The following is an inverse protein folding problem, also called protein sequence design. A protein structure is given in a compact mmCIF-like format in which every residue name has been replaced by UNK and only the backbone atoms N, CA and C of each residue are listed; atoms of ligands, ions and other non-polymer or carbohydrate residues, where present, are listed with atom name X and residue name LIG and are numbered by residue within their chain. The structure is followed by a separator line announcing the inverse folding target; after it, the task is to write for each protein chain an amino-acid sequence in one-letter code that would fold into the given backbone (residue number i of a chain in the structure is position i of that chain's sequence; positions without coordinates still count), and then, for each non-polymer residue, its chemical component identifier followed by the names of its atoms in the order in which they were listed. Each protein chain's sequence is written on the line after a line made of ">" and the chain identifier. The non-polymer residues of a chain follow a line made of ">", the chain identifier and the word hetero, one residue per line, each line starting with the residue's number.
data_IF_115050225107
#
_entry.id   IF_115050225107
#
_cell.length_a   1.000
_cell.length_b   1.000
_cell.length_c   1.000
_cell.angle_alpha   90.00
_cell.angle_beta   90.00
_cell.angle_gamma   90.00
#
_symmetry.space_group_name_H-M   'P 1'
#
loop_
_entity.id
_entity.type
_entity.pdbx_description
1 polymer ?
#
# COMPACT_ATOMS: atom_id res chain seq x y z
N UNK A 1 -30.49 -22.53 -58.82
CA UNK A 1 -30.06 -21.27 -58.81
C UNK A 1 -29.26 -20.85 -60.10
N UNK A 2 -30.06 -20.36 -60.88
CA UNK A 2 -29.83 -20.04 -62.42
C UNK A 2 -28.25 -18.77 -61.98
N UNK A 3 -27.28 -19.45 -62.17
CA UNK A 3 -26.13 -18.41 -62.47
C UNK A 3 -26.06 -17.51 -63.56
N UNK A 4 -26.56 -15.96 -63.48
CA UNK A 4 -26.50 -14.93 -63.96
C UNK A 4 -25.88 -14.91 -65.01
N UNK A 5 -25.42 -15.02 -66.40
CA UNK A 5 -24.60 -14.85 -67.14
C UNK A 5 -23.87 -13.45 -67.07
N UNK A 6 -22.54 -13.17 -66.77
CA UNK A 6 -21.53 -12.06 -67.05
C UNK A 6 -21.85 -11.80 -68.07
N UNK A 7 -22.29 -10.24 -67.87
CA UNK A 7 -22.07 -9.53 -69.45
C UNK A 7 -20.94 -9.46 -69.79
N UNK A 8 -21.17 -9.16 -70.87
CA UNK A 8 -19.71 -9.25 -72.00
C UNK A 8 -18.39 -8.00 -71.27
N UNK A 9 -17.35 -8.63 -71.09
CA UNK A 9 -16.34 -7.81 -71.11
C UNK A 9 -16.22 -6.83 -72.14
N UNK A 10 -16.41 -5.51 -72.11
CA UNK A 10 -16.57 -4.40 -73.01
C UNK A 10 -14.80 -4.62 -73.11
N UNK A 11 -14.18 -4.11 -73.83
CA UNK A 11 -12.68 -3.85 -74.50
C UNK A 11 -12.74 -2.33 -74.17
N UNK A 12 -11.86 -1.65 -73.46
CA UNK A 12 -11.59 -0.76 -73.28
C UNK A 12 -10.73 0.43 -74.53
N UNK A 13 -10.92 1.91 -74.67
CA UNK A 13 -10.73 2.26 -75.41
C UNK A 13 -9.45 2.82 -74.87
N UNK A 14 -8.13 3.43 -75.65
CA UNK A 14 -7.18 3.84 -74.93
C UNK A 14 -7.51 5.01 -74.32
N UNK A 15 -8.47 5.64 -75.01
CA UNK A 15 -8.99 7.33 -74.06
C UNK A 15 -10.03 6.28 -72.57
N UNK A 16 -10.39 5.80 -72.76
CA UNK A 16 -11.22 5.08 -71.48
C UNK A 16 -10.43 4.42 -70.50
N UNK A 17 -9.05 4.24 -70.64
CA UNK A 17 -7.80 3.79 -69.82
C UNK A 17 -7.35 4.60 -69.19
N UNK A 18 -7.56 5.99 -69.35
CA UNK A 18 -6.80 7.13 -68.83
C UNK A 18 -8.38 8.04 -68.25
N UNK A 19 -8.55 8.31 -66.67
CA UNK A 19 -9.76 9.17 -66.35
C UNK A 19 -9.20 10.29 -66.51
N UNK A 20 -10.13 11.52 -67.26
CA UNK A 20 -9.50 12.99 -67.09
C UNK A 20 -10.68 13.06 -66.61
N UNK A 21 -10.35 14.50 -65.26
CA UNK A 21 -11.40 15.21 -64.78
C UNK A 21 -11.58 16.67 -66.10
N UNK A 22 -13.00 16.58 -66.25
CA UNK A 22 -13.64 17.43 -66.75
C UNK A 22 -13.35 18.97 -65.75
N UNK A 23 -13.00 20.43 -66.13
CA UNK A 23 -13.00 21.24 -65.05
C UNK A 23 -14.25 21.29 -64.68
N UNK A 24 -15.02 21.51 -66.04
CA UNK A 24 -16.66 22.41 -65.98
C UNK A 24 -17.77 21.28 -65.08
N UNK A 25 -17.02 19.99 -65.07
CA UNK A 25 -17.89 19.08 -64.14
C UNK A 25 -18.11 18.91 -62.29
N UNK A 26 -16.92 20.15 -61.95
CA UNK A 26 -16.51 20.12 -60.54
C UNK A 26 -17.28 20.82 -60.00
N UNK A 27 -18.33 22.39 -60.46
CA UNK A 27 -19.35 22.82 -59.98
C UNK A 27 -18.73 24.10 -58.95
N UNK A 28 -17.31 24.56 -59.06
CA UNK A 28 -16.57 25.17 -58.54
C UNK A 28 -15.46 25.95 -59.35
N UNK A 29 -15.08 27.44 -58.98
CA UNK A 29 -13.97 27.84 -60.19
C UNK A 29 -12.78 27.91 -59.35
N UNK A 30 -13.29 27.99 -57.58
CA UNK A 30 -11.63 28.08 -56.98
C UNK A 30 -11.78 26.62 -55.77
N UNK A 31 -10.64 26.64 -55.05
CA UNK A 31 -10.49 25.86 -54.20
C UNK A 31 -11.24 26.53 -52.94
N UNK A 32 -11.42 27.90 -52.97
CA UNK A 32 -11.80 28.24 -51.73
C UNK A 32 -13.58 28.35 -51.48
N UNK A 33 -13.65 27.57 -52.49
CA UNK A 33 -15.33 27.84 -52.43
C UNK A 33 -16.00 25.87 -52.11
N UNK A 34 -14.74 25.55 -51.29
CA UNK A 34 -15.16 24.19 -51.27
C UNK A 34 -14.86 23.84 -50.09
N UNK A 35 -15.51 23.14 -49.05
CA UNK A 35 -15.04 22.75 -47.59
C UNK A 35 -13.88 21.35 -47.88
N UNK A 36 -13.16 21.47 -46.69
CA UNK A 36 -12.31 20.22 -46.61
C UNK A 36 -13.10 19.10 -46.47
N UNK A 37 -13.06 17.93 -46.95
CA UNK A 37 -13.71 16.61 -46.58
C UNK A 37 -12.76 16.04 -45.38
N UNK A 38 -13.48 16.17 -44.32
CA UNK A 38 -13.38 15.01 -42.85
C UNK A 38 -13.70 13.55 -43.59
N UNK A 39 -13.95 13.20 -44.55
CA UNK A 39 -15.02 11.86 -44.71
C UNK A 39 -13.22 11.29 -44.76
N UNK A 40 -13.06 10.28 -45.11
CA UNK A 40 -12.07 8.82 -45.38
C UNK A 40 -12.74 8.18 -47.18
N UNK A 41 -12.05 8.58 -47.78
CA UNK A 41 -12.71 8.29 -49.13
C UNK A 41 -12.24 6.85 -49.37
N UNK A 42 -13.09 5.77 -50.51
CA UNK A 42 -13.00 4.99 -50.75
C UNK A 42 -12.60 4.12 -50.10
N UNK A 43 -12.60 3.94 -48.82
CA UNK A 43 -12.75 2.83 -47.58
C UNK A 43 -13.94 2.24 -47.24
N UNK A 44 -14.84 2.31 -47.43
CA UNK A 44 -16.28 1.75 -47.27
C UNK A 44 -16.66 0.33 -46.66
N UNK A 45 -15.53 -0.61 -47.48
CA UNK A 45 -15.52 -1.69 -46.36
C UNK A 45 -14.52 -1.99 -45.33
N UNK A 46 -13.40 -1.19 -45.05
CA UNK A 46 -12.51 -1.07 -44.35
C UNK A 46 -13.53 -0.66 -43.24
N UNK A 47 -14.05 0.81 -43.23
CA UNK A 47 -14.65 1.67 -42.16
C UNK A 47 -15.67 1.05 -41.45
N UNK A 48 -16.72 -0.23 -42.44
CA UNK A 48 -17.71 -0.86 -42.01
C UNK A 48 -17.24 -2.11 -41.02
N UNK A 49 -16.28 -2.67 -41.44
CA UNK A 49 -15.06 -3.79 -40.57
C UNK A 49 -14.74 -3.08 -39.32
N UNK A 50 -14.01 -2.03 -39.23
CA UNK A 50 -13.36 -1.26 -37.64
C UNK A 50 -15.51 -0.92 -37.25
N UNK A 51 -15.68 -0.63 -37.67
CA UNK A 51 -17.04 -0.13 -37.19
C UNK A 51 -17.88 -1.51 -36.53
N UNK A 52 -18.12 -2.30 -37.08
CA UNK A 52 -18.64 -3.58 -35.89
C UNK A 52 -17.57 -3.90 -35.31
N UNK A 53 -16.45 -4.33 -35.20
CA UNK A 53 -15.04 -4.96 -34.95
C UNK A 53 -15.11 -3.80 -33.39
N UNK A 54 -15.55 -2.45 -33.65
CA UNK A 54 -15.65 -1.58 -32.10
C UNK A 54 -16.57 -1.96 -31.60
N UNK A 55 -17.86 -2.04 -32.29
CA UNK A 55 -18.64 -2.42 -31.63
C UNK A 55 -19.01 -3.57 -31.00
N UNK A 56 -18.47 -4.70 -31.21
CA UNK A 56 -18.47 -5.87 -31.14
C UNK A 56 -17.95 -6.13 -29.45
N UNK A 57 -18.79 -5.95 -27.96
CA UNK A 57 -18.12 -6.46 -27.00
C UNK A 57 -17.82 -7.31 -26.65
N UNK A 58 -17.34 -8.22 -27.39
CA UNK A 58 -16.83 -9.47 -26.57
C UNK A 58 -15.81 -9.99 -26.51
N UNK A 59 -15.21 -10.57 -25.11
CA UNK A 59 -13.81 -10.48 -24.72
C UNK A 59 -12.80 -11.14 -26.35
N UNK A 60 -11.66 -10.69 -26.29
CA UNK A 60 -10.71 -11.48 -27.15
C UNK A 60 -10.96 -10.76 -28.76
N UNK A 61 -12.32 -9.71 -28.58
CA UNK A 61 -11.96 -9.05 -30.07
C UNK A 61 -11.57 -8.06 -30.55
N UNK A 62 -10.08 -8.39 -30.56
CA UNK A 62 -8.97 -7.02 -30.72
C UNK A 62 -9.15 -6.89 -32.35
N UNK A 63 -8.87 -5.70 -33.04
CA UNK A 63 -8.82 -4.97 -34.19
C UNK A 63 -7.38 -5.12 -34.57
N UNK A 64 -6.84 -5.72 -35.95
CA UNK A 64 -5.60 -5.84 -36.73
C UNK A 64 -6.05 -4.99 -38.12
N UNK A 65 -4.88 -4.02 -38.15
CA UNK A 65 -5.18 -2.89 -39.23
C UNK A 65 -4.24 -3.13 -40.32
N UNK A 66 -4.45 -3.16 -41.51
CA UNK A 66 -3.02 -3.79 -42.16
C UNK A 66 -2.98 -2.67 -43.65
N UNK A 67 -1.97 -2.18 -43.91
CA UNK A 67 -1.89 -1.86 -44.65
C UNK A 67 -0.71 -0.61 -45.06
N UNK A 68 -0.45 -0.55 -45.93
CA UNK A 68 0.65 0.43 -46.21
C UNK A 68 0.90 1.47 -45.42
N UNK A 69 2.70 2.13 -45.23
CA UNK A 69 2.73 3.26 -44.26
C UNK A 69 2.34 4.49 -44.98
N UNK A 70 1.75 5.65 -44.50
CA UNK A 70 1.65 6.65 -44.91
C UNK A 70 -0.35 6.99 -45.54
N UNK A 71 -0.67 5.46 -45.13
CA UNK A 71 -1.92 5.63 -46.29
C UNK A 71 -2.94 6.21 -45.28
N UNK A 72 -3.01 6.45 -44.16
CA UNK A 72 -3.97 7.52 -43.39
C UNK A 72 -4.33 6.72 -42.01
N UNK A 73 -4.06 5.11 -42.29
CA UNK A 73 -4.79 4.36 -40.67
C UNK A 73 -4.59 4.70 -39.54
N UNK A 74 -4.16 5.40 -38.85
CA UNK A 74 -3.87 6.34 -37.73
C UNK A 74 -5.03 7.63 -37.76
N UNK A 75 -5.26 8.35 -38.65
CA UNK A 75 -6.42 9.10 -39.26
C UNK A 75 -7.55 8.71 -38.68
N UNK A 76 -7.51 7.29 -39.72
CA UNK A 76 -9.06 6.43 -40.03
C UNK A 76 -9.44 6.07 -38.66
N UNK A 77 -8.82 5.64 -37.88
CA UNK A 77 -9.11 4.51 -36.62
C UNK A 77 -9.23 5.82 -35.64
N UNK A 78 -8.59 7.27 -35.72
CA UNK A 78 -8.77 8.11 -34.82
C UNK A 78 -10.52 8.73 -34.87
N UNK A 79 -10.73 8.94 -36.60
CA UNK A 79 -11.94 9.70 -36.71
C UNK A 79 -13.28 8.66 -36.74
N UNK A 80 -12.74 7.26 -36.44
CA UNK A 80 -14.01 6.51 -36.73
C UNK A 80 -14.28 6.09 -35.49
N UNK A 81 -13.26 6.05 -34.70
CA UNK A 81 -13.53 5.76 -32.91
C UNK A 81 -14.07 7.78 -32.51
N UNK A 82 -13.70 8.55 -32.74
CA UNK A 82 -14.85 9.78 -31.83
C UNK A 82 -15.91 9.51 -32.63
N UNK A 83 -16.56 9.67 -34.24
CA UNK A 83 -17.85 9.43 -34.56
C UNK A 83 -18.61 7.45 -33.72
N UNK A 84 -17.68 6.82 -33.75
CA UNK A 84 -18.66 5.53 -32.91
C UNK A 84 -18.67 6.09 -31.10
N UNK A 85 -18.21 7.11 -30.29
CA UNK A 85 -18.05 7.27 -28.88
C UNK A 85 -19.78 7.09 -28.73
N UNK A 86 -19.80 5.76 -28.09
CA UNK A 86 -20.96 5.94 -27.13
C UNK A 86 -20.42 6.00 -26.08
N UNK A 87 -21.59 5.89 -25.39
CA UNK A 87 -21.51 6.52 -23.67
C UNK A 87 -20.68 5.44 -23.47
N UNK A 88 -19.78 5.51 -22.41
CA UNK A 88 -18.57 4.98 -21.52
C UNK A 88 -19.91 3.80 -20.90
N UNK A 89 -19.73 2.61 -21.07
CA UNK A 89 -19.58 1.62 -20.44
C UNK A 89 -18.82 1.68 -18.77
N UNK A 90 -19.86 1.03 -17.98
CA UNK A 90 -19.18 1.70 -16.53
C UNK A 90 -18.16 1.84 -16.19
N UNK A 91 -17.07 2.68 -15.78
CA UNK A 91 -16.13 3.13 -15.97
C UNK A 91 -15.88 2.85 -14.39
N UNK A 92 -14.32 2.56 -14.11
CA UNK A 92 -14.13 1.86 -12.79
C UNK A 92 -12.85 3.11 -12.57
N UNK A 93 -12.49 3.64 -11.19
CA UNK A 93 -11.59 3.57 -10.67
C UNK A 93 -10.70 2.97 -9.95
N UNK A 94 -9.48 3.32 -9.93
CA UNK A 94 -8.38 1.90 -9.39
C UNK A 94 -7.78 2.28 -8.28
N UNK A 95 -7.51 1.99 -7.46
CA UNK A 95 -6.55 2.21 -6.17
C UNK A 95 -5.67 1.21 -5.74
N UNK A 96 -4.72 1.37 -5.28
CA UNK A 96 -3.39 -0.03 -4.40
C UNK A 96 -3.73 1.27 -3.26
N UNK A 97 -3.47 0.63 -2.18
CA UNK A 97 -3.79 0.15 -0.46
C UNK A 97 -2.24 -0.36 -0.14
N UNK A 98 -2.57 0.21 1.10
CA UNK A 98 -1.17 -0.86 1.76
C UNK A 98 -1.68 -2.07 1.83
N UNK A 99 -1.06 -3.36 1.71
CA UNK A 99 -1.72 -4.36 2.74
C UNK A 99 -0.61 -4.81 3.91
N UNK A 100 -1.37 -4.35 5.09
CA UNK A 100 -0.65 -4.14 6.35
C UNK A 100 0.11 -5.62 7.38
N UNK A 101 -0.78 -6.49 6.69
CA UNK A 101 -0.44 -8.17 6.54
C UNK A 101 0.86 -8.00 6.08
N UNK A 102 0.75 -8.27 4.67
CA UNK A 102 1.90 -8.62 3.51
C UNK A 102 2.28 -7.28 2.99
N UNK A 103 2.84 -6.22 2.75
CA UNK A 103 3.15 -4.95 2.06
C UNK A 103 4.23 -5.18 0.64
N UNK A 104 4.25 -6.08 0.51
CA UNK A 104 5.02 -6.89 -0.81
C UNK A 104 3.60 -6.91 -1.99
N UNK A 105 2.62 -7.49 -1.27
CA UNK A 105 1.26 -7.44 -2.41
C UNK A 105 0.20 -6.14 -1.81
N UNK A 106 0.25 -5.02 -2.76
CA UNK A 106 -0.39 -3.68 -2.34
C UNK A 106 -1.89 -3.80 -2.78
N UNK A 107 -2.83 -4.02 -1.91
CA UNK A 107 -4.38 -4.46 -1.71
C UNK A 107 -4.67 -3.36 -3.25
N UNK A 108 -5.49 -4.30 -3.89
CA UNK A 108 -6.26 -3.78 -5.20
C UNK A 108 -7.88 -3.16 -5.02
N UNK A 109 -7.94 -2.00 -5.00
CA UNK A 109 -9.94 -1.75 -4.67
C UNK A 109 -10.18 -0.60 -5.89
N UNK A 110 -11.43 -1.13 -6.24
CA UNK A 110 -12.20 -0.70 -7.57
C UNK A 110 -13.59 -0.05 -7.19
N UNK A 111 -13.75 1.51 -7.66
CA UNK A 111 -14.47 2.53 -7.32
C UNK A 111 -15.15 2.56 -8.38
N UNK A 112 -16.85 2.67 -8.37
CA UNK A 112 -17.70 3.25 -9.57
C UNK A 112 -16.51 5.21 -9.63
N UNK A 113 -16.72 5.99 -11.00
CA UNK A 113 -15.71 6.87 -11.37
C UNK A 113 -16.40 7.70 -10.57
N UNK A 114 -15.08 8.27 -9.55
CA UNK A 114 -15.06 9.52 -8.79
C UNK A 114 -15.08 8.54 -7.67
N UNK A 115 -14.96 7.60 -7.02
CA UNK A 115 -15.27 6.78 -5.75
C UNK A 115 -13.95 7.38 -5.10
N UNK A 116 -12.93 6.54 -6.09
CA UNK A 116 -11.42 6.45 -5.65
C UNK A 116 -11.27 7.79 -4.72
N UNK A 117 -11.63 9.37 -5.50
CA UNK A 117 -11.15 10.52 -4.94
C UNK A 117 -11.95 10.84 -3.43
N UNK A 118 -13.16 10.31 -3.65
CA UNK A 118 -14.00 10.57 -2.29
C UNK A 118 -13.71 9.38 -1.07
N UNK A 119 -13.09 7.81 -1.56
CA UNK A 119 -11.92 7.44 -1.05
C UNK A 119 -11.27 7.54 -0.07
N UNK A 120 -10.35 8.24 -0.73
CA UNK A 120 -9.08 9.07 -0.65
C UNK A 120 -9.30 10.16 0.56
N UNK A 121 -10.21 10.95 0.07
CA UNK A 121 -10.44 11.92 0.88
C UNK A 121 -11.60 12.15 2.26
N UNK A 122 -11.94 10.85 2.24
CA UNK A 122 -12.56 10.30 3.76
C UNK A 122 -11.51 9.66 4.26
N UNK A 123 -10.60 8.57 3.92
CA UNK A 123 -9.66 8.17 4.67
C UNK A 123 -8.42 9.24 5.11
N UNK A 124 -8.17 10.41 4.19
CA UNK A 124 -7.48 11.33 5.40
C UNK A 124 -8.26 12.00 5.94
N UNK A 125 -9.91 12.39 5.73
CA UNK A 125 -10.16 12.86 7.42
C UNK A 125 -10.34 11.94 8.77
N UNK A 126 -10.80 10.90 7.97
CA UNK A 126 -10.94 9.66 9.41
C UNK A 126 -9.15 9.68 10.37
N UNK A 127 -8.31 9.47 9.36
CA UNK A 127 -6.98 9.41 9.59
C UNK A 127 -6.16 11.08 10.90
N UNK A 128 -6.74 11.74 9.94
CA UNK A 128 -6.98 13.53 10.80
C UNK A 128 -7.79 12.94 11.99
N UNK A 129 -8.64 12.94 11.61
CA UNK A 129 -9.99 13.13 13.33
C UNK A 129 -9.11 12.02 14.21
N UNK A 130 -8.46 10.75 13.95
CA UNK A 130 -8.31 9.83 14.89
C UNK A 130 -7.04 10.80 15.42
N UNK A 131 -6.15 11.00 14.71
CA UNK A 131 -5.07 12.16 14.97
C UNK A 131 -5.14 13.40 16.26
N UNK A 132 -6.21 13.65 16.32
CA UNK A 132 -6.39 15.00 16.83
C UNK A 132 -7.48 14.35 18.00
N UNK A 133 -8.13 13.08 17.96
CA UNK A 133 -8.98 12.89 19.00
C UNK A 133 -8.86 11.69 20.01
N UNK A 134 -7.42 10.94 19.79
CA UNK A 134 -7.05 9.39 20.08
C UNK A 134 -6.04 10.63 21.97
N UNK A 135 -5.67 11.63 21.59
CA UNK A 135 -4.53 12.10 22.93
C UNK A 135 -5.92 13.04 23.79
N UNK A 136 -7.14 13.32 23.15
CA UNK A 136 -7.88 14.05 24.14
C UNK A 136 -9.03 13.12 24.99
N UNK A 137 -8.98 11.88 24.17
CA UNK A 137 -9.55 10.43 24.96
C UNK A 137 -9.00 9.72 25.97
N UNK A 138 -7.20 10.02 25.89
CA UNK A 138 -6.64 9.79 26.76
C UNK A 138 -6.14 10.63 27.94
N UNK A 139 -6.43 12.22 27.25
CA UNK A 139 -6.17 12.80 28.36
C UNK A 139 -7.43 13.24 29.16
N UNK A 140 -8.56 12.43 29.38
CA UNK A 140 -10.03 12.58 29.72
C UNK A 140 -9.54 12.02 31.20
N UNK A 141 -10.68 13.03 32.27
CA UNK A 141 -10.68 12.51 33.56
C UNK A 141 -11.02 11.09 33.63
N UNK A 142 -11.86 10.12 33.06
CA UNK A 142 -12.36 8.74 33.06
C UNK A 142 -11.13 8.52 32.90
N UNK A 143 -10.07 8.14 31.65
CA UNK A 143 -8.79 7.69 31.73
C UNK A 143 -8.01 7.80 32.60
N UNK A 144 -7.63 9.01 33.06
CA UNK A 144 -6.53 9.77 34.07
C UNK A 144 -7.08 8.50 35.71
N UNK A 145 -8.51 8.52 35.71
CA UNK A 145 -8.68 7.86 37.01
C UNK A 145 -8.43 6.20 36.54
N UNK A 146 -8.96 5.70 35.70
CA UNK A 146 -8.68 4.57 35.50
C UNK A 146 -6.99 3.97 35.34
N UNK A 147 -6.46 4.58 34.54
CA UNK A 147 -5.15 4.21 34.64
C UNK A 147 -4.37 4.74 36.19
N UNK A 148 -4.74 5.78 36.66
CA UNK A 148 -4.25 5.52 38.40
C UNK A 148 -4.48 4.79 39.39
N UNK A 149 -5.92 4.30 39.46
CA UNK A 149 -5.82 3.00 39.82
C UNK A 149 -5.41 1.87 39.11
N UNK A 150 -4.93 1.31 38.30
CA UNK A 150 -3.78 0.32 37.64
C UNK A 150 -2.76 0.54 38.27
N UNK A 151 -2.01 2.17 38.18
CA UNK A 151 -0.98 2.38 39.16
C UNK A 151 -0.45 2.00 40.38
N UNK A 152 -1.93 1.86 41.44
CA UNK A 152 -1.58 2.28 42.32
C UNK A 152 -1.80 0.48 42.86
N UNK A 153 -2.37 -0.48 42.34
CA UNK A 153 -2.70 -1.56 42.62
C UNK A 153 -1.05 -2.54 42.01
N UNK A 154 -0.66 -1.73 40.68
CA UNK A 154 0.89 -2.40 40.79
C UNK A 154 1.69 -2.08 41.95
N UNK A 155 1.68 -1.00 42.42
CA UNK A 155 2.64 0.05 43.69
C UNK A 155 2.44 -1.18 44.62
N UNK A 156 1.20 -1.15 45.15
CA UNK A 156 0.83 -2.24 46.60
C UNK A 156 1.09 -3.50 46.25
N UNK A 157 1.16 -3.88 44.95
CA UNK A 157 1.75 -5.27 44.72
C UNK A 157 3.15 -5.36 44.55
N UNK A 158 3.56 -4.40 44.25
CA UNK A 158 5.20 -4.71 44.34
C UNK A 158 5.57 -4.35 45.65
N UNK A 159 5.14 -3.35 46.70
CA UNK A 159 5.56 -3.09 48.13
C UNK A 159 5.19 -4.04 48.59
N UNK A 160 4.14 -4.87 48.42
CA UNK A 160 4.09 -6.09 49.34
C UNK A 160 4.75 -7.12 48.82
N UNK A 161 5.18 -7.39 47.85
CA UNK A 161 6.43 -7.87 47.35
C UNK A 161 7.91 -7.74 48.15
N UNK A 162 8.08 -6.55 48.18
CA UNK A 162 9.70 -6.47 48.93
C UNK A 162 9.26 -6.33 50.00
N UNK A 163 8.29 -5.74 50.63
CA UNK A 163 7.99 -5.33 52.23
C UNK A 163 7.99 -7.12 52.86
N UNK A 164 7.15 -7.68 52.03
CA UNK A 164 7.39 -9.29 52.62
C UNK A 164 8.92 -10.17 52.53
N UNK A 165 9.40 -10.09 51.58
CA UNK A 165 10.90 -10.16 51.66
C UNK A 165 11.89 -9.30 52.49
N UNK A 166 11.66 -8.30 52.70
CA UNK A 166 12.35 -7.40 53.42
C UNK A 166 12.01 -8.16 55.27
N UNK A 167 10.56 -8.29 55.28
CA UNK A 167 10.29 -9.00 56.67
C UNK A 167 11.20 -10.31 56.77
N UNK A 168 10.63 -11.19 55.95
CA UNK A 168 11.47 -12.54 56.17
C UNK A 168 12.73 -12.49 56.34
N UNK A 169 13.84 -11.39 55.63
CA UNK A 169 15.14 -10.92 55.57
C UNK A 169 15.39 -10.95 57.31
N UNK A 170 14.66 -9.93 58.09
CA UNK A 170 14.78 -9.34 59.22
C UNK A 170 14.55 -10.25 60.39
N UNK A 171 13.55 -11.44 60.42
CA UNK A 171 13.11 -12.34 61.16
C UNK A 171 14.81 -13.74 61.07
N UNK A 172 15.72 -13.35 60.08
CA UNK A 172 16.80 -14.34 60.14
C UNK A 172 18.10 -13.23 60.47
N UNK A 173 17.79 -12.43 60.96
CA UNK A 173 19.30 -11.55 61.09
C UNK A 173 19.82 -10.86 59.57
N UNK A 174 18.71 -10.74 58.52
CA UNK A 174 19.55 -10.04 57.54
C UNK A 174 18.90 -8.55 56.98
N UNK A 175 19.67 -7.88 56.13
CA UNK A 175 18.96 -6.53 55.81
C UNK A 175 18.92 -6.57 54.26
N UNK A 176 18.26 -5.79 53.58
CA UNK A 176 18.38 -5.70 51.95
C UNK A 176 18.94 -4.43 51.94
N UNK A 177 20.02 -3.90 51.74
CA UNK A 177 20.79 -2.42 51.61
C UNK A 177 20.99 -2.52 49.71
N UNK A 178 21.63 -1.71 49.83
CA UNK A 178 22.10 -0.88 48.46
C UNK A 178 23.60 -0.87 48.51
N UNK A 179 24.50 -1.27 47.67
CA UNK A 179 25.45 -0.85 47.48
C UNK A 179 25.86 -0.62 46.06
N UNK A 180 26.34 0.62 46.17
CA UNK A 180 27.36 1.19 44.80
C UNK A 180 28.37 0.49 44.14
N UNK A 181 28.15 -0.14 43.14
CA UNK A 181 29.30 -0.69 42.44
C UNK A 181 29.30 -0.26 41.05
N UNK A 182 30.66 0.34 40.05
CA UNK A 182 30.65 0.78 39.22
C UNK A 182 30.03 1.93 38.29
N UNK A 183 28.77 2.62 39.60
CA UNK A 183 28.13 3.80 39.15
C UNK A 183 26.76 3.30 38.93
N UNK A 184 26.72 2.13 38.93
CA UNK A 184 24.98 1.54 39.45
C UNK A 184 24.69 1.29 40.71
N UNK A 185 23.34 1.47 41.51
CA UNK A 185 22.79 0.64 42.39
C UNK A 185 22.49 -0.51 42.52
N UNK A 186 23.35 -1.27 43.47
CA UNK A 186 21.84 -2.68 43.01
C UNK A 186 21.86 -3.35 44.72
N UNK A 187 20.49 -4.10 44.88
CA UNK A 187 20.22 -4.31 45.83
C UNK A 187 21.28 -5.61 46.31
N UNK A 188 21.20 -5.49 47.22
CA UNK A 188 21.87 -6.53 47.95
C UNK A 188 21.36 -7.40 49.02
N UNK A 189 21.45 -8.69 49.76
CA UNK A 189 21.61 -9.04 50.91
C UNK A 189 23.01 -8.62 51.85
N UNK A 190 22.48 -8.30 53.03
CA UNK A 190 23.59 -8.33 53.92
C UNK A 190 23.12 -8.98 55.56
N UNK A 191 24.18 -9.74 55.48
CA UNK A 191 23.87 -10.35 57.22
C UNK A 191 23.66 -9.21 58.37
N UNK A 192 22.82 -9.10 59.49
CA UNK A 192 23.12 -8.13 60.46
C UNK A 192 23.66 -8.79 61.61
N UNK A 193 25.21 -8.48 62.29
CA UNK A 193 25.73 -9.27 63.21
C UNK A 193 25.77 -8.58 64.29
N UNK A 194 25.69 -8.45 65.38
CA UNK A 194 25.66 -7.76 66.86
C UNK A 194 24.46 -6.37 66.19
N UNK A 195 23.87 -6.43 65.71
CA UNK A 195 22.73 -4.92 65.14
C UNK A 195 23.47 -4.31 64.38
N UNK A 196 24.71 -4.59 63.65
CA UNK A 196 25.04 -3.87 62.45
C UNK A 196 25.34 -4.79 61.11
N UNK A 197 24.65 -3.88 60.35
CA UNK A 197 24.81 -4.32 58.64
C UNK A 197 26.39 -4.68 58.25
N UNK A 198 27.25 -5.97 57.88
CA UNK A 198 28.02 -6.51 57.89
C UNK A 198 27.58 -6.89 56.10
N UNK A 199 28.48 -6.34 54.84
CA UNK A 199 29.16 -7.10 53.86
C UNK A 199 29.51 -8.36 54.33
N UNK A 200 28.93 -9.38 53.25
CA UNK A 200 29.02 -10.67 52.76
C UNK A 200 30.54 -11.39 52.93
N UNK A 201 31.40 -9.99 51.85
CA UNK A 201 32.84 -10.91 52.23
C UNK A 201 33.85 -10.28 53.35
N UNK A 202 33.68 -9.40 54.54
CA UNK A 202 33.89 -9.59 55.40
C UNK A 202 34.09 -10.43 56.73
N UNK A 203 33.00 -11.65 56.40
CA UNK A 203 32.31 -12.30 57.74
C UNK A 203 33.61 -13.27 57.70
N UNK A 204 34.33 -13.60 56.89
CA UNK A 204 36.07 -14.51 57.37
C UNK A 204 36.56 -14.09 58.38
N UNK A 205 36.92 -12.29 57.68
CA UNK A 205 37.98 -11.49 58.81
C UNK A 205 37.39 -11.46 60.31
N UNK A 206 36.14 -11.56 60.47
CA UNK A 206 34.89 -11.42 61.81
C UNK A 206 35.18 -12.41 62.20
N UNK A 207 35.68 -13.68 61.70
CA UNK A 207 35.29 -15.11 61.88
C UNK A 207 36.91 -15.23 62.72
N UNK A 208 38.08 -14.96 62.14
CA UNK A 208 39.51 -14.91 62.20
C UNK A 208 39.57 -13.55 63.28
N UNK A 209 38.94 -12.86 63.42
CA UNK A 209 39.18 -11.68 64.83
C UNK A 209 38.09 -12.32 65.77
N UNK A 210 37.77 -13.34 65.86
CA UNK A 210 37.00 -14.41 67.01
C UNK A 210 35.52 -13.71 67.36
N UNK A 211 34.81 -12.75 66.73
CA UNK A 211 33.83 -12.01 66.98
C UNK A 211 32.68 -12.82 66.56
N UNK A 212 32.94 -13.98 65.65
CA UNK A 212 32.05 -14.99 65.29
C UNK A 212 32.67 -16.98 65.52
N UNK A 213 32.07 -17.74 65.69
CA UNK A 213 32.58 -18.91 65.27
C UNK A 213 33.07 -19.06 64.00
N UNK A 214 33.96 -20.12 63.34
CA UNK A 214 33.55 -20.63 62.25
C UNK A 214 32.10 -21.43 61.84
N UNK A 215 31.54 -22.10 62.50
CA UNK A 215 30.43 -22.77 62.66
C UNK A 215 28.83 -21.35 62.06
N UNK A 216 29.45 -20.84 63.23
CA UNK A 216 28.23 -19.68 62.79
C UNK A 216 28.64 -18.73 61.27
N UNK A 217 30.16 -18.20 61.29
CA UNK A 217 30.16 -17.95 59.70
C UNK A 217 29.74 -18.91 58.32
N UNK A 218 29.78 -20.40 58.38
CA UNK A 218 29.71 -21.20 57.64
C UNK A 218 27.82 -21.15 57.59
N UNK A 219 27.34 -20.95 59.14
CA UNK A 219 25.52 -20.85 58.26
C UNK A 219 25.35 -19.57 57.97
N UNK A 220 25.80 -18.39 57.87
CA UNK A 220 25.77 -16.80 57.81
C UNK A 220 25.80 -16.91 55.99
N UNK A 221 26.86 -17.61 55.65
CA UNK A 221 27.23 -18.00 54.06
C UNK A 221 26.34 -18.83 53.76
N UNK A 222 25.52 -20.03 54.25
CA UNK A 222 24.54 -20.83 53.43
C UNK A 222 23.59 -20.02 53.87
N UNK A 223 23.05 -19.01 54.50
CA UNK A 223 21.83 -18.67 54.56
C UNK A 223 21.89 -17.29 53.77
N UNK A 224 23.08 -16.33 53.96
CA UNK A 224 23.55 -15.58 52.11
C UNK A 224 23.45 -16.25 51.23
N UNK A 225 23.63 -17.28 50.62
CA UNK A 225 23.36 -17.88 49.86
C UNK A 225 21.81 -18.39 49.38
N UNK A 226 20.98 -18.62 50.15
CA UNK A 226 19.67 -19.27 49.95
C UNK A 226 18.59 -17.76 49.66
N UNK A 227 18.73 -16.92 50.58
CA UNK A 227 18.22 -15.08 50.08
C UNK A 227 18.71 -14.41 49.29
N UNK A 228 20.04 -14.61 48.26
CA UNK A 228 20.41 -14.33 46.74
C UNK A 228 19.55 -15.18 45.93
N UNK A 229 18.90 -16.19 46.07
CA UNK A 229 18.82 -16.99 45.58
C UNK A 229 17.29 -16.45 45.52
N UNK A 230 16.24 -16.00 47.00
CA UNK A 230 15.39 -15.30 47.07
C UNK A 230 15.01 -13.65 46.40
N UNK A 231 16.02 -13.04 46.23
CA UNK A 231 16.32 -12.01 45.74
C UNK A 231 16.29 -11.95 44.19
N UNK A 232 17.04 -12.75 43.47
CA UNK A 232 16.72 -13.38 42.26
C UNK A 232 15.49 -13.51 42.06
N UNK A 233 14.83 -14.07 42.76
CA UNK A 233 13.27 -14.78 42.59
C UNK A 233 12.15 -13.56 42.81
N UNK A 234 12.57 -12.64 43.77
CA UNK A 234 12.10 -11.55 43.56
C UNK A 234 12.03 -10.61 42.63
N UNK A 235 13.28 -10.10 41.89
CA UNK A 235 13.27 -9.46 40.83
C UNK A 235 12.83 -10.26 39.44
N UNK A 236 12.68 -10.84 39.51
CA UNK A 236 11.87 -11.98 38.35
C UNK A 236 10.46 -12.18 38.37
N UNK A 237 9.80 -11.71 39.98
CA UNK A 237 8.64 -11.51 39.80
C UNK A 237 8.20 -10.15 39.52
N UNK A 238 9.48 -8.87 40.21
CA UNK A 238 9.06 -7.48 39.89
C UNK A 238 9.33 -6.95 37.90
N UNK A 239 9.91 -7.95 37.23
CA UNK A 239 10.18 -7.92 35.88
C UNK A 239 8.21 -8.39 35.34
N UNK A 240 7.93 -9.63 36.06
CA UNK A 240 6.62 -9.82 35.54
C UNK A 240 5.57 -8.83 36.14
N UNK A 241 5.55 -8.29 37.13
CA UNK A 241 4.60 -7.01 37.36
C UNK A 241 4.36 -6.39 36.69
N UNK A 242 5.76 -5.58 35.91
CA UNK A 242 5.70 -4.53 35.38
C UNK A 242 5.53 -4.85 33.99
N UNK A 243 5.28 -6.31 33.58
CA UNK A 243 5.32 -6.61 32.18
C UNK A 243 3.35 -6.52 32.02
N UNK A 244 3.41 -7.08 33.25
CA UNK A 244 1.85 -7.38 33.82
C UNK A 244 1.59 -5.76 33.71
N UNK A 245 1.74 -4.83 34.41
CA UNK A 245 0.95 -3.83 34.46
C UNK A 245 1.29 -2.77 32.68
N UNK A 246 2.12 -3.15 32.13
CA UNK A 246 2.15 -2.64 30.69
C UNK A 246 1.30 -3.41 29.54
N UNK A 247 0.67 -4.57 30.05
CA UNK A 247 -0.01 -5.18 29.37
C UNK A 247 -1.69 -4.80 29.61
N UNK A 248 -1.83 -4.50 30.85
CA UNK A 248 -3.19 -4.03 31.44
C UNK A 248 -3.13 -2.52 30.81
N UNK A 249 -2.15 -1.66 30.70
CA UNK A 249 -2.14 -0.13 30.21
C UNK A 249 -2.53 -0.13 28.64
N UNK A 250 -2.22 -0.99 27.97
CA UNK A 250 -2.21 -1.28 26.45
C UNK A 250 -3.79 -1.74 26.22
N UNK A 251 -4.49 -2.84 27.32
CA UNK A 251 -5.80 -3.26 27.09
C UNK A 251 -6.49 -1.68 27.47
N UNK A 252 -6.19 -1.30 28.58
CA UNK A 252 -7.13 -0.21 29.03
C UNK A 252 -7.29 0.78 27.73
N UNK A 253 -5.85 1.59 27.45
CA UNK A 253 -6.23 2.44 25.69
C UNK A 253 -6.82 1.57 24.85
N UNK A 254 -6.87 0.44 24.45
CA UNK A 254 -7.70 -0.26 23.28
C UNK A 254 -9.30 -0.07 23.67
N UNK A 255 -9.60 -0.28 24.85
CA UNK A 255 -10.48 -0.31 25.58
C UNK A 255 -11.10 0.91 25.59
N UNK A 256 -10.72 1.90 25.87
CA UNK A 256 -11.06 3.56 25.69
C UNK A 256 -11.18 4.33 24.45
N UNK A 257 -10.17 3.16 23.43
CA UNK A 257 -10.13 4.22 22.00
C UNK A 257 -11.17 3.21 21.07
N UNK A 258 -11.81 1.64 21.76
CA UNK A 258 -12.17 0.87 20.67
C UNK A 258 -13.82 1.61 20.50
N UNK A 259 -14.35 2.22 20.83
CA UNK A 259 -15.56 3.32 20.40
C UNK A 259 -15.16 4.11 19.80
N UNK A 260 -13.95 5.26 19.46
CA UNK A 260 -14.27 6.24 18.75
C UNK A 260 -13.54 5.61 17.62
N UNK A 261 -12.35 4.58 17.27
CA UNK A 261 -11.67 4.22 16.23
C UNK A 261 -12.76 3.18 15.37
N UNK A 262 -13.69 2.46 15.96
CA UNK A 262 -14.80 1.51 15.07
C UNK A 262 -15.69 2.51 14.85
N UNK A 263 -15.98 3.51 15.47
CA UNK A 263 -17.45 4.63 15.00
C UNK A 263 -16.56 4.72 14.01
N UNK A 264 -15.55 5.41 13.69
CA UNK A 264 -14.86 6.17 13.09
C UNK A 264 -15.05 5.36 11.56
N UNK A 265 -14.39 4.01 11.21
CA UNK A 265 -14.12 3.49 10.37
C UNK A 265 -15.57 3.09 10.13
N UNK A 266 -16.57 2.46 11.12
CA UNK A 266 -17.91 2.25 10.61
C UNK A 266 -18.30 2.90 9.39
N UNK A 267 -18.27 4.48 9.70
CA UNK A 267 -18.90 5.48 8.80
C UNK A 267 -18.65 5.37 7.56
N UNK A 268 -16.81 5.05 7.60
CA UNK A 268 -16.55 4.48 5.92
C UNK A 268 -16.63 3.16 5.21
N UNK A 269 -16.81 2.47 5.92
CA UNK A 269 -17.88 1.01 6.06
C UNK A 269 -19.01 0.76 4.80
N UNK A 270 -19.90 1.65 6.01
CA UNK A 270 -21.21 2.12 5.21
C UNK A 270 -21.07 2.94 3.50
N UNK A 271 -20.20 4.19 3.80
CA UNK A 271 -20.21 4.44 2.57
C UNK A 271 -20.19 3.78 1.92
N UNK A 272 -18.95 2.78 1.78
CA UNK A 272 -17.90 2.39 0.59
C UNK A 272 -18.01 0.69 0.86
N UNK A 273 -19.96 0.11 0.61
CA UNK A 273 -20.50 -1.13 1.23
C UNK A 273 -19.63 -2.27 0.33
N UNK A 274 -18.68 -2.31 -0.49
CA UNK A 274 -18.14 -2.85 -1.37
C UNK A 274 -17.04 -4.19 -0.21
N UNK A 275 -17.33 -5.36 -0.64
CA UNK A 275 -16.38 -6.58 0.16
C UNK A 275 -14.99 -6.34 0.34
N UNK A 276 -14.03 -5.97 -0.59
CA UNK A 276 -12.72 -5.81 -0.71
C UNK A 276 -12.68 -4.79 -0.09
N UNK A 277 -13.54 -3.17 -0.26
CA UNK A 277 -12.82 -1.92 0.69
C UNK A 277 -13.52 -2.73 2.20
N UNK A 278 -14.38 -3.35 2.35
CA UNK A 278 -14.33 -3.33 4.03
C UNK A 278 -13.29 -4.34 4.92
N UNK A 279 -13.38 -5.17 3.69
CA UNK A 279 -11.92 -6.09 4.28
C UNK A 279 -10.54 -5.69 5.02
N UNK A 280 -9.85 -4.04 3.51
CA UNK A 280 -9.14 -3.31 3.93
C UNK A 280 -9.38 -2.43 5.09
N UNK A 281 -10.43 -2.12 4.98
CA UNK A 281 -10.73 -1.53 6.35
C UNK A 281 -10.84 -2.21 7.53
N UNK A 282 -11.15 -3.43 7.59
CA UNK A 282 -10.81 -4.28 8.77
C UNK A 282 -8.87 -4.33 9.08
N UNK A 283 -8.46 -4.66 8.27
CA UNK A 283 -7.09 -4.50 8.16
C UNK A 283 -6.01 -3.30 8.47
N UNK A 284 -7.00 -2.16 8.25
CA UNK A 284 -6.80 -1.04 8.76
C UNK A 284 -7.41 -0.71 10.24
N UNK A 285 -7.87 -1.13 10.55
CA UNK A 285 -8.70 -1.23 12.26
C UNK A 285 -7.92 -2.23 12.81
N UNK A 286 -7.25 -3.34 12.79
CA UNK A 286 -6.24 -3.69 13.36
C UNK A 286 -4.88 -2.85 13.19
N UNK A 287 -4.00 -2.45 12.09
CA UNK A 287 -3.13 -1.94 12.04
C UNK A 287 -2.77 -0.57 13.07
N UNK A 288 -4.33 0.27 13.26
CA UNK A 288 -4.25 1.72 13.67
C UNK A 288 -4.43 0.89 15.45
N UNK A 289 -4.72 -0.26 15.95
CA UNK A 289 -5.04 -0.75 17.19
C UNK A 289 -3.57 -0.77 17.87
N UNK A 290 -2.70 -1.70 16.78
CA UNK A 290 -1.02 -2.18 16.53
C UNK A 290 -0.19 -0.91 16.81
N UNK A 291 -0.98 -0.04 16.51
CA UNK A 291 0.14 1.65 16.39
C UNK A 291 -0.56 2.58 17.26
N UNK A 292 -1.45 2.54 18.21
CA UNK A 292 -1.80 3.63 19.02
C UNK A 292 -0.55 4.60 19.30
N UNK A 293 0.38 4.07 19.33
CA UNK A 293 1.25 5.22 20.18
C UNK A 293 1.50 6.40 18.88
N UNK A 294 1.03 5.92 17.35
CA UNK A 294 1.74 6.97 16.23
C UNK A 294 0.43 8.17 16.73
N UNK A 295 -0.75 7.59 17.06
CA UNK A 295 -2.09 8.50 16.98
C UNK A 295 -1.51 9.46 18.21
N UNK A 296 -0.78 8.87 19.72
CA UNK A 296 -0.89 10.06 20.46
C UNK A 296 -0.27 11.16 21.19
N UNK A 297 0.68 10.64 20.33
CA UNK A 297 1.58 12.23 20.36
C UNK A 297 1.16 13.73 19.72
N UNK A 298 -0.07 13.37 19.05
CA UNK A 298 -0.74 14.50 17.82
C UNK A 298 0.16 14.87 16.93
N UNK A 299 0.12 15.86 16.45
CA UNK A 299 1.17 16.71 15.52
C UNK A 299 2.53 17.41 16.22
N UNK A 300 2.33 16.76 17.52
CA UNK A 300 3.95 17.77 18.65
C UNK A 300 4.88 17.26 17.73
N UNK A 301 6.03 18.02 17.42
CA UNK A 301 7.45 17.80 17.04
C UNK A 301 8.25 17.73 17.78
N UNK A 302 8.53 16.70 17.38
CA UNK A 302 10.19 15.10 18.70
C UNK A 302 11.20 16.02 17.84
N UNK A 303 11.81 15.87 18.71
CA UNK A 303 13.32 16.35 18.15
C UNK A 303 14.26 15.16 17.30
N UNK A 304 13.79 13.91 18.00
CA UNK A 304 14.04 12.64 17.57
C UNK A 304 14.12 12.64 15.94
N UNK A 305 14.71 12.44 14.97
CA UNK A 305 14.79 12.69 13.26
C UNK A 305 14.39 11.12 13.16
N UNK A 306 15.05 10.08 13.77
CA UNK A 306 14.50 8.70 13.55
C UNK A 306 12.79 8.28 13.80
N UNK A 307 13.08 8.76 14.66
CA UNK A 307 11.01 9.24 15.34
C UNK A 307 10.15 9.63 14.06
N UNK A 308 10.81 10.69 13.31
CA UNK A 308 10.06 11.93 12.43
C UNK A 308 9.37 10.75 11.37
N UNK A 309 11.20 10.32 11.02
CA UNK A 309 10.63 9.43 9.68
C UNK A 309 10.39 7.98 10.32
N UNK A 310 10.12 7.71 10.97
CA UNK A 310 9.40 6.37 11.30
C UNK A 310 8.01 6.46 11.39
N UNK A 311 7.41 7.45 11.86
CA UNK A 311 6.22 8.32 11.83
C UNK A 311 5.72 8.58 10.70
N UNK A 312 6.48 9.31 9.89
CA UNK A 312 6.52 9.57 8.36
C UNK A 312 6.01 8.79 7.35
N UNK A 313 6.76 7.53 7.58
CA UNK A 313 6.62 6.16 6.56
C UNK A 313 5.50 5.28 7.67
N UNK A 314 5.10 5.31 8.33
CA UNK A 314 4.13 4.50 8.92
C UNK A 314 2.64 5.52 8.61
N UNK A 315 2.41 6.79 8.41
CA UNK A 315 1.48 7.63 8.55
C UNK A 315 1.30 7.36 7.04
N UNK A 316 2.43 6.98 6.44
CA UNK A 316 2.13 7.36 4.58
C UNK A 316 1.15 5.63 4.23
N UNK A 317 2.08 4.93 5.07
CA UNK A 317 1.20 3.62 4.93
C UNK A 317 -0.41 3.43 5.18
N UNK A 318 -1.20 4.75 5.51
CA UNK A 318 -2.69 4.83 5.51
C UNK A 318 -3.41 5.82 4.31
N UNK A 319 -2.71 6.41 3.67
CA UNK A 319 -2.09 6.66 2.33
C UNK A 319 -3.20 6.01 1.10
N UNK A 320 -4.28 6.52 0.13
CA UNK A 320 -4.38 6.15 -0.93
C UNK A 320 -3.73 6.47 -2.01
N UNK A 321 -3.40 5.68 -2.72
CA UNK A 321 -2.74 5.72 -4.34
C UNK A 321 -3.91 5.52 -5.10
N UNK A 322 -4.07 6.20 -5.70
CA UNK A 322 -5.10 6.59 -7.06
C UNK A 322 -4.58 6.17 -8.49
N UNK A 323 -4.43 4.74 -8.72
CA UNK A 323 -3.48 4.53 -9.89
C UNK A 323 -4.50 5.38 -11.29
N UNK A 324 -5.59 5.33 -11.26
CA UNK A 324 -6.91 5.84 -12.78
C UNK A 324 -8.00 6.58 -11.76
N UNK A 325 -8.03 7.42 -12.22
CA UNK A 325 -9.17 8.50 -12.00
C UNK A 325 -9.94 8.84 -13.05
N UNK A 326 -11.10 8.02 -13.21
CA UNK A 326 -12.25 8.62 -14.65
C UNK A 326 -13.21 9.22 -14.15
N UNK A 327 -13.19 10.01 -12.68
CA UNK A 327 -14.26 11.40 -12.66
C UNK A 327 -14.83 12.52 -13.16
N UNK A 328 -13.77 12.75 -14.68
CA UNK A 328 -14.00 13.30 -15.43
C UNK A 328 -13.84 12.83 -17.14
N UNK A 329 -14.18 11.51 -16.79
CA UNK A 329 -14.23 10.76 -18.12
C UNK A 329 -15.56 10.84 -18.51
N UNK A 330 -16.30 11.30 -19.74
CA UNK A 330 -17.81 11.38 -19.87
C UNK A 330 -17.98 10.04 -21.39
N UNK A 331 -17.40 10.16 -21.80
CA UNK A 331 -17.15 9.20 -22.93
C UNK A 331 -16.05 7.81 -22.62
N UNK A 332 -16.45 6.90 -23.57
CA UNK A 332 -15.15 6.00 -23.87
C UNK A 332 -13.77 5.99 -24.19
N UNK A 333 -13.31 5.77 -23.35
CA UNK A 333 -11.52 6.40 -23.24
C UNK A 333 -11.11 5.71 -24.35
N UNK A 334 -10.97 6.68 -25.22
CA UNK A 334 -9.73 5.99 -26.18
C UNK A 334 -8.03 6.57 -26.10
N UNK A 335 -6.86 5.88 -26.05
CA UNK A 335 -6.31 5.85 -25.67
C UNK A 335 -5.52 5.36 -27.01
N UNK A 336 -4.58 6.19 -27.44
CA UNK A 336 -3.45 6.07 -28.50
C UNK A 336 -2.10 6.62 -27.97
N UNK A 337 -1.45 5.28 -27.76
CA UNK A 337 -0.19 5.44 -27.30
C UNK A 337 1.24 5.20 -28.83
N UNK A 338 1.59 5.85 -28.74
CA UNK A 338 2.78 6.38 -30.01
C UNK A 338 4.13 5.72 -29.49
N UNK A 339 4.49 5.76 -28.38
CA UNK A 339 5.75 4.66 -27.35
C UNK A 339 5.41 3.39 -26.90
N UNK A 340 4.82 2.63 -27.15
CA UNK A 340 4.33 1.44 -26.60
C UNK A 340 5.73 0.54 -26.20
N UNK A 341 6.81 1.10 -25.38
CA UNK A 341 7.72 0.30 -24.43
C UNK A 341 7.06 -0.46 -23.01
N UNK A 342 7.88 -0.86 -22.43
CA UNK A 342 6.67 -2.08 -21.29
C UNK A 342 6.31 -0.61 -20.21
N UNK A 343 7.44 -0.09 -19.71
CA UNK A 343 6.58 1.12 -18.77
C UNK A 343 5.55 1.58 -18.94
N UNK A 344 5.62 2.76 -20.40
CA UNK A 344 4.25 3.34 -20.53
C UNK A 344 2.81 2.53 -21.16
N UNK A 345 3.21 1.38 -21.55
CA UNK A 345 1.85 0.34 -21.89
C UNK A 345 1.67 0.07 -20.99
N UNK A 346 2.29 -1.14 -19.56
CA UNK A 346 1.94 -1.64 -18.80
C UNK A 346 1.81 -0.98 -17.36
N UNK A 347 2.70 0.21 -17.32
CA UNK A 347 3.03 1.11 -16.16
C UNK A 347 4.48 0.65 -15.47
N UNK A 348 4.22 1.32 -14.20
CA UNK A 348 5.82 1.05 -13.84
C UNK A 348 5.53 0.74 -11.96
N UNK A 349 6.63 0.58 -11.24
CA UNK A 349 6.82 0.69 -10.17
C UNK A 349 7.99 1.84 -9.70
N UNK A 350 7.79 2.84 -9.48
CA UNK A 350 8.92 4.02 -9.16
C UNK A 350 9.84 3.63 -8.10
N UNK A 351 11.34 3.90 -8.10
CA UNK A 351 12.11 3.43 -7.27
C UNK A 351 12.52 5.22 -6.62
N UNK A 352 12.48 5.40 -5.02
CA UNK A 352 13.15 6.05 -4.56
C UNK A 352 14.22 6.05 -4.00
N UNK A 353 14.90 7.20 -4.28
CA UNK A 353 16.54 6.77 -3.73
C UNK A 353 16.23 6.91 -1.51
N UNK A 354 16.80 6.50 -1.04
CA UNK A 354 16.87 6.70 0.53
C UNK A 354 17.41 7.88 1.20
N UNK A 355 19.07 8.45 0.09
CA UNK A 355 19.67 8.81 -0.09
C UNK A 355 21.25 8.31 0.87
N UNK A 356 20.77 7.19 1.35
CA UNK A 356 22.10 6.64 1.58
C UNK A 356 22.72 5.44 0.98
N UNK A 357 22.22 5.21 -0.39
CA UNK A 357 22.62 4.43 -1.56
C UNK A 357 21.59 3.19 -1.30
N UNK A 358 20.48 3.14 -0.85
CA UNK A 358 19.52 1.99 -1.26
C UNK A 358 18.32 2.72 -1.99
N UNK A 359 17.41 2.08 -2.45
CA UNK A 359 16.43 2.42 -2.87
C UNK A 359 15.40 1.60 -2.29
N UNK A 360 13.85 2.11 -2.45
CA UNK A 360 12.36 1.49 -1.67
C UNK A 360 11.73 1.94 -2.76
N UNK A 361 10.17 1.33 -2.67
CA UNK A 361 9.45 1.41 -3.16
C UNK A 361 8.31 0.84 -2.46
N UNK A 362 7.06 1.73 -2.20
CA UNK A 362 6.15 1.61 -1.94
C UNK A 362 4.78 1.31 -2.52
N UNK A 363 3.19 0.94 -2.04
CA UNK A 363 2.17 0.93 -3.53
C UNK A 363 1.74 2.39 -3.46
N UNK A 364 2.21 3.55 -3.09
CA UNK A 364 2.54 5.17 -3.51
C UNK A 364 3.05 5.24 -5.22
N UNK A 365 4.17 3.90 -5.04
CA UNK A 365 4.80 4.74 -6.49
C UNK A 365 4.34 4.13 -7.34
N UNK A 366 3.46 3.02 -7.75
CA UNK A 366 2.76 2.20 -8.58
C UNK A 366 1.89 3.34 -9.29
N UNK A 367 2.42 3.35 -10.57
CA UNK A 367 1.67 4.23 -11.59
C UNK A 367 1.29 3.04 -12.79
N UNK A 368 0.26 3.49 -13.51
CA UNK A 368 -0.87 3.22 -14.64
C UNK A 368 -0.12 3.85 -16.19
N UNK A 369 -0.05 2.36 -16.96
CA UNK A 369 0.23 2.57 -17.93
C UNK A 369 -1.27 2.73 -18.71
N UNK A 370 -0.84 2.97 -20.02
CA UNK A 370 -1.46 3.40 -21.59
C UNK A 370 -2.31 2.42 -21.52
N UNK A 371 -2.98 0.39 -21.00
CA UNK A 371 -3.34 0.08 -21.30
C UNK A 371 -4.27 -0.24 -19.90
N UNK A 372 -3.98 0.15 -18.97
CA UNK A 372 -4.96 0.43 -18.10
C UNK A 372 -5.75 1.93 -18.23
N UNK A 373 -5.16 3.12 -18.87
CA UNK A 373 -5.79 3.98 -18.88
C UNK A 373 -6.86 4.10 -19.93
N UNK A 374 -6.96 2.61 -20.95
CA UNK A 374 -7.79 2.19 -21.93
C UNK A 374 -9.09 1.49 -21.03
N UNK A 375 -8.59 1.18 -19.94
CA UNK A 375 -9.41 0.40 -19.52
C UNK A 375 -11.05 0.76 -19.48
N UNK A 376 -12.05 -0.43 -20.29
CA UNK A 376 -13.07 0.10 -20.73
C UNK A 376 -13.54 0.59 -21.89
N UNK A 377 -12.55 0.87 -22.58
CA UNK A 377 -12.75 1.12 -23.84
C UNK A 377 -11.37 1.38 -25.06
N UNK A 378 -10.87 1.53 -25.78
CA UNK A 378 -9.86 0.88 -26.91
C UNK A 378 -8.68 1.54 -26.46
N UNK A 379 -7.60 0.90 -26.93
CA UNK A 379 -6.04 1.39 -26.70
C UNK A 379 -5.78 1.20 -28.07
N UNK A 380 -5.10 2.02 -29.01
CA UNK A 380 -4.72 2.30 -30.36
C UNK A 380 -3.34 2.00 -30.05
N UNK A 381 -2.58 1.20 -31.14
CA UNK A 381 -1.49 0.83 -31.22
C UNK A 381 -0.53 0.74 -32.75
N UNK A 382 0.49 1.19 -32.66
CA UNK A 382 1.13 0.82 -34.10
C UNK A 382 2.33 -0.43 -33.77
N UNK A 383 1.95 -1.47 -34.07
CA UNK A 383 2.97 -2.45 -33.93
C UNK A 383 4.28 -2.38 -34.46
N UNK A 384 4.40 -2.03 -35.38
CA UNK A 384 5.91 -1.18 -35.83
C UNK A 384 6.53 -0.27 -35.09
N UNK A 385 6.27 0.17 -33.66
CA UNK A 385 6.50 1.18 -32.59
C UNK A 385 6.63 -0.07 -31.30
N UNK A 386 6.20 -0.84 -31.68
CA UNK A 386 6.64 -2.26 -30.23
C UNK A 386 8.04 -1.96 -30.33
N UNK A 387 8.79 -2.17 -29.38
CA UNK A 387 10.25 -1.65 -29.31
C UNK A 387 10.96 -3.18 -29.00
N UNK A 388 10.39 -3.91 -28.26
CA UNK A 388 11.23 -5.26 -28.16
C UNK A 388 10.19 -6.65 -28.13
N UNK A 389 10.42 -7.59 -28.43
CA UNK A 389 9.72 -8.94 -28.48
C UNK A 389 9.29 -9.40 -26.84
N UNK A 390 9.32 -8.78 -25.39
CA UNK A 390 9.26 -9.02 -24.06
C UNK A 390 7.90 -7.93 -24.23
N UNK A 391 7.68 -6.91 -24.56
CA UNK A 391 6.52 -6.29 -24.85
C UNK A 391 5.50 -6.83 -25.27
N UNK A 392 5.33 -7.44 -26.78
CA UNK A 392 4.46 -7.89 -27.58
C UNK A 392 4.33 -9.07 -26.94
N UNK A 393 4.89 -10.45 -26.27
CA UNK A 393 5.05 -11.33 -25.47
C UNK A 393 3.58 -11.18 -24.26
N UNK A 394 4.62 -9.96 -23.55
CA UNK A 394 3.26 -9.71 -22.62
C UNK A 394 1.87 -8.99 -22.90
N UNK A 395 1.82 -8.21 -24.14
CA UNK A 395 0.44 -7.72 -24.20
C UNK A 395 -0.03 -8.87 -24.82
N UNK A 396 0.24 -9.98 -25.54
CA UNK A 396 -0.54 -10.86 -25.93
C UNK A 396 -0.83 -11.88 -24.31
N UNK A 397 0.10 -11.65 -23.49
CA UNK A 397 -0.41 -12.21 -21.99
C UNK A 397 -1.14 -11.50 -21.50
N UNK A 398 -1.64 -10.48 -21.36
CA UNK A 398 -2.43 -9.72 -20.55
C UNK A 398 -3.96 -10.22 -21.56
N UNK A 399 -4.06 -9.42 -22.65
CA UNK A 399 -5.16 -9.97 -23.94
C UNK A 399 -5.94 -11.13 -23.77
N UNK A 400 -4.66 -12.66 -23.52
CA UNK A 400 -5.42 -13.89 -23.05
C UNK A 400 -5.79 -13.88 -22.14
N UNK A 401 -5.10 -13.52 -21.04
CA UNK A 401 -5.78 -13.57 -19.53
C UNK A 401 -6.56 -13.12 -18.75
N UNK A 402 -6.70 -11.41 -19.63
CA UNK A 402 -7.45 -10.48 -19.36
C UNK A 402 -6.95 -9.48 -18.03
N UNK A 403 -5.48 -9.62 -17.38
CA UNK A 403 -5.33 -9.62 -16.32
C UNK A 403 -4.08 -9.14 -16.35
N UNK A 404 -3.86 -7.59 -15.98
CA UNK A 404 -2.62 -7.04 -16.26
C UNK A 404 -1.92 -6.88 -14.69
N UNK A 405 -1.03 -7.20 -14.09
CA UNK A 405 -0.13 -7.09 -13.35
C UNK A 405 1.22 -6.03 -13.58
N UNK A 406 1.05 -5.17 -13.03
CA UNK A 406 1.87 -3.75 -12.75
C UNK A 406 3.32 -4.30 -12.08
N UNK A 407 4.39 -4.24 -12.61
CA UNK A 407 5.67 -4.77 -12.13
C UNK A 407 7.14 -3.91 -12.50
N UNK A 408 7.87 -3.87 -11.23
CA UNK A 408 9.02 -3.52 -11.40
C UNK A 408 9.94 -3.75 -12.87
N UNK A 409 10.35 -3.17 -13.48
CA UNK A 409 11.22 -2.99 -14.78
C UNK A 409 12.67 -3.14 -14.65
N UNK A 410 13.06 -2.61 -13.40
CA UNK A 410 14.29 -2.89 -13.06
C UNK A 410 15.49 -4.24 -12.62
N UNK A 411 15.44 -5.11 -13.19
CA UNK A 411 15.59 -6.07 -12.95
C UNK A 411 17.50 -6.69 -12.41
N UNK A 412 18.09 -5.11 -13.17
CA UNK A 412 19.07 -5.30 -13.43
C UNK A 412 19.56 -5.14 -11.49
N UNK A 413 19.04 -4.90 -10.87
CA UNK A 413 19.33 -4.51 -9.22
C UNK A 413 18.96 -5.67 -8.37
N UNK A 414 19.44 -6.94 -8.41
CA UNK A 414 19.37 -7.61 -8.38
C UNK A 414 19.30 -8.09 -6.21
N UNK A 415 19.84 -7.31 -5.81
CA UNK A 415 20.12 -6.13 -4.22
C UNK A 415 19.52 -4.99 -3.74
N UNK A 416 18.01 -5.41 -4.14
CA UNK A 416 17.44 -4.78 -3.08
C UNK A 416 16.03 -5.53 -1.70
N UNK A 417 15.32 -5.69 -1.52
CA UNK A 417 14.96 -6.50 -0.30
C UNK A 417 13.53 -6.76 -0.54
N UNK A 418 12.61 -6.06 -1.72
CA UNK A 418 11.51 -6.06 -1.61
C UNK A 418 11.25 -5.49 -3.20
N UNK A 419 10.73 -6.83 -4.14
CA UNK A 419 10.22 -6.54 -4.99
C UNK A 419 8.33 -6.31 -4.95
N UNK A 420 7.52 -5.69 -5.18
CA UNK A 420 6.32 -5.45 -4.95
C UNK A 420 5.77 -6.42 -6.06
N UNK A 421 4.29 -6.81 -5.74
CA UNK A 421 4.18 -7.27 -6.40
C UNK A 421 2.55 -7.50 -6.35
N UNK A 422 1.83 -6.29 -6.92
CA UNK A 422 0.59 -5.51 -6.40
C UNK A 422 -0.59 -6.92 -7.12
N UNK A 423 -1.34 -6.74 -6.46
CA UNK A 423 -2.55 -7.25 -7.20
C UNK A 423 -2.92 -7.13 -8.31
N UNK A 424 -3.56 -8.23 -9.45
CA UNK A 424 -3.33 -8.34 -10.77
C UNK A 424 -4.96 -7.29 -10.95
N UNK A 425 -4.86 -6.49 -12.36
CA UNK A 425 -6.15 -5.64 -12.29
C UNK A 425 -6.69 -5.94 -13.23
N UNK A 426 -7.82 -6.65 -13.43
CA UNK A 426 -9.20 -6.92 -14.99
C UNK A 426 -8.79 -5.88 -16.14
N UNK A 427 -8.62 -6.39 -16.97
CA UNK A 427 -8.41 -5.39 -18.20
C UNK A 427 -9.83 -6.00 -18.90
N UNK A 428 -10.79 -4.97 -19.83
CA UNK A 428 -11.66 -4.92 -20.64
C UNK A 428 -11.12 -4.48 -21.70
N UNK A 429 -10.24 -3.34 -21.85
CA UNK A 429 -9.60 -2.77 -23.12
C UNK A 429 -9.47 -3.55 -24.39
N UNK A 430 -9.84 -2.67 -25.42
CA UNK A 430 -10.07 -3.15 -26.85
C UNK A 430 -9.12 -3.13 -27.57
N UNK A 431 -8.09 -3.78 -27.91
CA UNK A 431 -6.48 -3.13 -28.42
C UNK A 431 -6.83 -3.35 -30.38
N UNK A 432 -6.71 -1.81 -30.69
CA UNK A 432 -6.45 -1.96 -32.15
C UNK A 432 -4.83 -1.63 -32.54
N UNK A 433 -4.74 -2.64 -33.17
CA UNK A 433 -2.97 -2.82 -33.70
C UNK A 433 -2.85 -2.26 -35.26
N UNK A 434 -2.52 -1.46 -34.93
CA UNK A 434 -2.15 -0.71 -37.27
C UNK A 434 -0.62 -1.40 -36.80
N UNK A 435 -0.88 -2.01 -38.40
CA UNK A 435 0.43 -2.70 -39.03
C UNK A 435 0.59 -2.69 -40.64
N UNK A 436 2.08 -2.95 -40.86
CA UNK A 436 2.00 -3.27 -42.39
C UNK A 436 1.85 -4.60 -43.03
N UNK A 437 1.55 -4.91 -43.96
CA UNK A 437 1.50 -6.52 -44.54
C UNK A 437 2.59 -7.09 -44.65
N UNK A 438 3.68 -6.73 -44.20
CA UNK A 438 5.44 -7.36 -43.97
C UNK A 438 5.80 -7.79 -42.88
#
# INVERSE_FOLDING_TARGET
>A
MKLKEAAPVKELTARELRWKCDPASLGFETTKEIEPIDEIIAQDRALKALKIGVEMESPGYNIFIAGLSGTGKASTVKNTLQTLSTQASKLLDYVYVNNFSNPVEPILLTFDAGGAKRFKSEIDLAIKYLTAKVPQVLESESYAEKRARLMEQHNDQENNLVSGFKKQLAENNFHLGKIEAEGASRAEVMPVINGEVVPIYKIDELSEKGQITPEEAAEIVDQYNYYQEGLFKLYKKGMKLEQELKENLENLEREELTGLIRGTLQALKDHFPNEQTIAFLNLLEEDIFENIALFKAGDTETDNEELKLYRFAKTRSYDVNIILDNSAVTERPVVVETSPNYTNLFGTIERISDGRGGYYADFMNIKAGSLLKANGGVLVLNFNHIESPAVWRNLKKVLTYNQLQIQDTNVSLQFGPLFLKPQPINITAKVILMGSNY
#
